data_IF_810666550646
#
_entry.id   IF_810666550646
#
_cell.length_a   1.000
_cell.length_b   1.000
_cell.length_c   1.000
_cell.angle_alpha   90.00
_cell.angle_beta   90.00
_cell.angle_gamma   90.00
#
_symmetry.space_group_name_H-M   'P 1'
#
loop_
_entity.id
_entity.type
_entity.pdbx_description
1 polymer ?
#
# COMPACT_ATOMS: atom_id res chain seq x y z
N UNK A 1 19.83 -1.31 -5.04
CA UNK A 1 18.63 -2.36 -4.86
C UNK A 1 18.07 -2.99 -3.68
N UNK A 2 16.74 -2.59 -2.95
CA UNK A 2 16.27 -2.97 -2.13
C UNK A 2 15.00 -3.48 -1.78
N UNK A 3 14.50 -4.31 -1.23
CA UNK A 3 13.09 -5.34 -1.95
C UNK A 3 12.49 -5.72 -0.57
N UNK A 4 11.10 -5.27 -0.58
CA UNK A 4 10.33 -5.79 0.47
C UNK A 4 9.53 -7.31 -0.23
N UNK A 5 9.41 -8.34 0.25
CA UNK A 5 8.51 -9.55 0.18
C UNK A 5 7.32 -9.85 0.77
N UNK A 6 6.26 -9.35 -0.01
CA UNK A 6 4.83 -9.50 0.62
C UNK A 6 4.07 -10.33 -0.03
N UNK A 7 2.91 -11.01 1.17
CA UNK A 7 2.49 -12.26 0.59
C UNK A 7 1.81 -11.99 -1.40
N UNK A 8 1.28 -10.61 -1.02
CA UNK A 8 0.26 -10.65 -2.85
C UNK A 8 1.51 -9.51 -3.59
N UNK A 9 2.10 -8.65 -2.87
CA UNK A 9 3.23 -8.13 -4.03
C UNK A 9 4.62 -7.72 -3.47
N UNK A 10 5.43 -7.92 -4.30
CA UNK A 10 6.47 -7.48 -3.77
C UNK A 10 7.12 -6.01 -4.42
N UNK A 11 7.42 -5.37 -3.48
CA UNK A 11 8.21 -3.87 -3.71
C UNK A 11 10.00 -3.63 -3.63
N UNK A 12 10.47 -3.05 -5.16
CA UNK A 12 11.63 -2.69 -5.34
C UNK A 12 12.06 -1.13 -5.04
N UNK A 13 13.37 -0.38 -3.86
CA UNK A 13 13.22 0.48 -3.50
C UNK A 13 14.41 0.84 -4.83
N UNK A 14 14.79 1.67 -5.32
CA UNK A 14 16.06 2.01 -6.11
C UNK A 14 16.67 3.14 -5.63
N UNK A 15 17.68 3.41 -5.58
CA UNK A 15 18.76 4.91 -5.26
C UNK A 15 19.47 5.43 -6.12
N UNK A 16 19.09 6.29 -7.30
CA UNK A 16 20.43 7.01 -8.14
C UNK A 16 20.72 7.98 -8.09
N UNK A 17 21.88 7.88 -7.71
CA UNK A 17 22.93 8.84 -6.91
C UNK A 17 23.09 9.90 -8.03
N UNK A 18 22.87 11.42 -8.48
CA UNK A 18 22.69 12.40 -8.89
C UNK A 18 24.67 12.46 -9.12
N UNK A 19 25.78 12.47 -9.72
CA UNK A 19 27.06 12.74 -10.07
C UNK A 19 27.47 14.12 -9.53
N UNK A 20 27.40 14.42 -8.36
CA UNK A 20 28.02 15.69 -8.00
C UNK A 20 28.03 15.13 -6.51
N UNK A 21 28.34 14.28 -6.01
CA UNK A 21 30.14 13.81 -4.91
C UNK A 21 30.07 12.66 -4.24
N UNK A 22 31.32 11.95 -4.62
CA UNK A 22 31.61 10.94 -3.82
C UNK A 22 33.42 11.02 -3.91
N UNK A 23 34.29 11.16 -2.52
CA UNK A 23 35.20 11.58 -2.41
C UNK A 23 36.30 10.57 -2.67
N UNK A 24 36.10 9.15 -3.18
CA UNK A 24 36.78 7.90 -3.55
C UNK A 24 36.15 7.26 -4.74
N UNK A 25 37.42 7.00 -5.62
CA UNK A 25 36.59 6.27 -6.51
C UNK A 25 36.14 5.29 -6.33
N UNK A 26 35.00 4.91 -7.06
CA UNK A 26 34.58 3.33 -6.85
C UNK A 26 35.60 2.42 -8.36
N UNK A 27 35.89 0.44 -7.58
CA UNK A 27 36.29 -0.28 -8.78
C UNK A 27 35.19 -0.07 -10.12
N UNK A 28 36.02 0.21 -11.18
CA UNK A 28 35.10 0.17 -12.57
C UNK A 28 34.10 -0.72 -12.85
N UNK A 29 34.59 -1.65 -12.17
CA UNK A 29 33.36 -3.43 -12.23
C UNK A 29 32.01 -2.22 -11.21
N UNK A 30 31.99 -1.46 -10.82
CA UNK A 30 31.36 -1.29 -9.82
C UNK A 30 30.48 -0.04 -10.38
N UNK A 31 31.09 1.07 -11.25
CA UNK A 31 30.26 1.91 -12.28
C UNK A 31 29.53 1.37 -13.23
N UNK A 32 29.93 0.54 -14.11
CA UNK A 32 29.68 -0.08 -15.02
C UNK A 32 28.13 -1.05 -14.84
N UNK A 33 28.15 -1.68 -13.39
CA UNK A 33 27.09 -2.51 -13.23
C UNK A 33 26.15 -1.38 -12.27
N UNK A 34 26.46 0.12 -11.99
CA UNK A 34 25.56 0.59 -11.69
C UNK A 34 24.83 1.54 -12.46
N UNK A 35 25.38 1.94 -13.47
CA UNK A 35 25.19 2.48 -15.13
C UNK A 35 23.94 1.40 -15.38
N UNK A 36 24.64 0.39 -15.42
CA UNK A 36 23.57 -0.79 -16.06
C UNK A 36 22.12 -0.90 -15.34
N UNK A 37 22.42 -0.91 -13.96
CA UNK A 37 21.14 -0.57 -13.20
C UNK A 37 20.61 0.54 -13.60
N UNK A 38 20.84 1.15 -13.45
CA UNK A 38 20.57 2.56 -13.82
C UNK A 38 19.73 2.91 -14.97
N UNK A 39 20.05 2.16 -16.43
CA UNK A 39 19.76 1.90 -17.60
C UNK A 39 18.21 1.39 -17.70
N UNK A 40 18.79 -0.13 -17.14
CA UNK A 40 17.55 -0.94 -16.55
C UNK A 40 16.48 -0.26 -16.07
N UNK A 41 16.70 0.72 -15.14
CA UNK A 41 15.72 0.79 -14.46
C UNK A 41 14.51 2.12 -15.33
N UNK A 42 15.76 2.91 -15.96
CA UNK A 42 15.23 4.33 -16.59
C UNK A 42 14.56 4.17 -18.24
N UNK A 43 15.06 3.32 -18.37
CA UNK A 43 14.84 2.65 -20.34
C UNK A 43 13.14 1.84 -20.67
N UNK A 44 13.23 1.18 -19.20
CA UNK A 44 11.63 0.26 -19.32
C UNK A 44 10.58 0.83 -18.10
N UNK A 45 9.48 0.77 -18.15
CA UNK A 45 8.30 0.83 -17.41
C UNK A 45 7.99 -0.15 -16.86
N UNK A 46 8.05 -1.19 -17.58
CA UNK A 46 7.92 -2.81 -17.51
C UNK A 46 8.66 -3.82 -17.29
N UNK A 47 8.83 -4.77 -16.68
CA UNK A 47 9.73 -6.13 -16.54
C UNK A 47 9.65 -7.11 -15.95
N UNK A 48 9.56 -7.99 -16.76
CA UNK A 48 9.16 -9.01 -17.14
C UNK A 48 7.19 -9.59 -17.27
N UNK A 49 6.58 -10.02 -16.81
CA UNK A 49 5.43 -10.42 -16.79
C UNK A 49 4.47 -9.52 -15.95
N UNK A 50 5.56 -8.83 -15.01
CA UNK A 50 4.08 -8.45 -14.08
C UNK A 50 5.16 -7.18 -13.01
N UNK A 51 6.20 -7.05 -13.69
CA UNK A 51 6.74 -5.95 -12.77
C UNK A 51 6.50 -4.19 -13.63
N UNK A 52 6.27 -3.53 -12.48
CA UNK A 52 5.66 -2.12 -12.99
C UNK A 52 6.81 -1.13 -12.56
N UNK A 53 6.89 0.09 -13.08
CA UNK A 53 7.98 0.88 -12.49
C UNK A 53 6.93 2.20 -12.32
N UNK A 54 6.53 2.74 -10.84
CA UNK A 54 5.92 3.65 -10.53
C UNK A 54 6.17 5.14 -10.67
N UNK A 55 6.68 5.78 -12.21
CA UNK A 55 7.16 6.55 -12.57
C UNK A 55 6.71 8.09 -12.10
N UNK A 56 5.49 8.09 -11.47
CA UNK A 56 4.80 9.40 -10.58
C UNK A 56 5.04 9.17 -9.33
N UNK A 57 5.77 8.22 -8.56
CA UNK A 57 6.25 8.07 -7.49
C UNK A 57 7.85 8.39 -7.35
N UNK A 58 8.61 8.04 -8.42
CA UNK A 58 9.84 8.53 -8.56
C UNK A 58 9.89 9.91 -8.14
N UNK A 59 10.73 10.31 -6.99
CA UNK A 59 11.21 11.40 -6.21
C UNK A 59 12.75 11.78 -5.77
N UNK A 60 13.38 12.56 -6.35
CA UNK A 60 14.53 13.21 -6.31
C UNK A 60 14.61 14.16 -4.61
N UNK A 61 15.80 13.88 -4.16
CA UNK A 61 15.77 14.74 -2.72
C UNK A 61 17.13 14.67 -2.94
N UNK A 62 17.46 16.44 -2.82
CA UNK A 62 18.58 16.87 -2.46
C UNK A 62 19.57 16.44 -1.38
N UNK A 63 18.49 16.44 0.05
CA UNK A 63 19.11 15.92 0.74
C UNK A 63 19.63 14.27 0.74
N UNK A 64 19.45 13.62 -0.04
CA UNK A 64 20.40 12.24 -0.51
C UNK A 64 21.26 12.80 -1.37
N UNK A 65 21.34 13.74 -2.44
CA UNK A 65 22.13 13.55 -3.76
C UNK A 65 21.63 12.69 -4.88
N UNK A 66 20.37 12.35 -4.95
CA UNK A 66 20.06 11.79 -5.65
C UNK A 66 18.46 11.14 -5.93
N UNK A 67 18.24 10.40 -7.11
CA UNK A 67 16.79 9.95 -6.77
C UNK A 67 16.15 8.88 -6.78
N UNK A 68 14.83 8.35 -5.67
CA UNK A 68 14.41 6.94 -5.63
C UNK A 68 13.72 6.61 -6.53
N UNK A 69 13.65 5.37 -7.02
CA UNK A 69 13.02 5.19 -8.16
C UNK A 69 12.07 3.72 -6.82
N UNK A 70 10.84 3.61 -7.35
CA UNK A 70 9.80 2.50 -7.56
C UNK A 70 9.20 1.61 -8.30
N UNK A 71 9.71 0.10 -7.69
CA UNK A 71 9.15 -1.00 -8.54
C UNK A 71 8.49 -1.82 -7.87
N UNK A 72 7.15 -2.28 -8.69
CA UNK A 72 6.08 -3.51 -8.11
C UNK A 72 6.23 -4.38 -8.70
N UNK A 73 5.79 -5.96 -7.88
CA UNK A 73 5.96 -7.21 -8.84
C UNK A 73 4.65 -7.92 -8.23
N UNK A 74 3.89 -8.83 -9.08
CA UNK A 74 3.29 -9.50 -8.08
C UNK A 74 4.20 -10.75 -7.86
N UNK A 75 3.97 -11.33 -6.42
CA UNK A 75 4.78 -12.13 -5.50
C UNK A 75 4.89 -13.45 -6.16
N UNK A 76 3.69 -13.79 -6.80
CA UNK A 76 3.85 -15.52 -7.81
C UNK A 76 4.08 -15.34 -8.37
N UNK A 77 4.64 -13.97 -9.42
CA UNK A 77 5.38 -14.02 -10.67
C UNK A 77 7.42 -13.69 -10.31
N UNK A 78 7.29 -13.80 -9.06
CA UNK A 78 8.45 -13.45 -8.81
C UNK A 78 9.97 -13.83 -9.10
N UNK A 79 9.93 -15.03 -9.59
CA UNK A 79 11.14 -16.10 -10.05
C UNK A 79 11.55 -15.25 -11.62
N UNK A 80 10.25 -15.02 -12.57
CA UNK A 80 10.79 -14.47 -13.80
C UNK A 80 11.06 -13.02 -13.29
N UNK A 81 11.01 -12.06 -12.23
CA UNK A 81 11.40 -11.25 -12.01
C UNK A 81 12.89 -11.13 -11.55
N UNK A 82 13.05 -11.85 -10.79
CA UNK A 82 14.86 -12.28 -10.29
C UNK A 82 15.52 -12.75 -11.32
N UNK A 83 14.69 -13.88 -12.32
CA UNK A 83 15.95 -13.95 -13.95
C UNK A 83 16.35 -13.10 -14.59
N UNK A 84 14.87 -12.02 -14.41
CA UNK A 84 15.41 -10.84 -15.41
C UNK A 84 16.51 -10.52 -14.53
N UNK A 85 16.69 -9.87 -13.58
CA UNK A 85 17.15 -9.09 -12.77
C UNK A 85 18.01 -9.41 -12.24
N UNK A 86 18.88 -10.66 -12.81
CA UNK A 86 19.94 -11.75 -12.50
C UNK A 86 20.87 -11.65 -13.57
N UNK A 87 19.46 -12.08 -15.13
CA UNK A 87 20.52 -11.73 -16.48
C UNK A 87 20.84 -10.20 -16.54
N UNK A 88 20.18 -9.37 -16.38
CA UNK A 88 21.37 -8.32 -16.62
C UNK A 88 21.98 -7.55 -15.91
N UNK A 89 22.98 -8.61 -15.11
CA UNK A 89 24.60 -8.83 -14.30
C UNK A 89 23.92 -7.91 -12.60
N UNK A 90 22.62 -7.63 -12.45
CA UNK A 90 22.62 -6.58 -10.74
C UNK A 90 23.48 -7.23 -10.30
N UNK A 91 23.52 -8.58 -9.97
CA UNK A 91 23.83 -9.40 -8.44
C UNK A 91 25.26 -9.50 -8.09
N UNK A 92 25.73 -9.07 -9.03
CA UNK A 92 27.49 -9.00 -9.15
C UNK A 92 27.56 -7.12 -8.62
N UNK A 93 26.65 -6.33 -8.64
CA UNK A 93 26.91 -4.91 -7.94
C UNK A 93 26.42 -5.20 -6.40
N UNK A 94 25.44 -6.12 -6.48
CA UNK A 94 24.37 -6.07 -4.81
C UNK A 94 25.52 -6.85 -3.62
N UNK A 95 26.41 -6.48 -3.45
CA UNK A 95 26.68 -7.25 -2.34
C UNK A 95 26.19 -7.58 -0.92
N UNK A 96 25.21 -6.85 -0.48
CA UNK A 96 23.90 -7.17 -0.17
C UNK A 96 22.50 -6.73 -0.24
N UNK A 97 21.71 -7.72 -0.73
CA UNK A 97 20.06 -7.60 -0.78
C UNK A 97 19.61 -7.89 0.46
N UNK A 98 19.34 -6.40 1.40
CA UNK A 98 18.71 -6.90 2.70
C UNK A 98 17.31 -6.76 1.91
N UNK A 99 16.31 -7.52 2.60
CA UNK A 99 14.59 -8.43 2.29
C UNK A 99 13.76 -8.04 3.74
N UNK A 100 12.79 -7.21 3.65
CA UNK A 100 12.18 -7.57 4.95
C UNK A 100 10.37 -8.15 4.12
N UNK A 101 9.50 -7.85 5.40
CA UNK A 101 8.14 -8.55 4.73
C UNK A 101 8.00 -10.41 4.75
N UNK A 102 6.91 -10.72 5.25
CA UNK A 102 7.16 -12.31 5.22
C UNK A 102 7.39 -13.18 4.65
N UNK A 103 8.17 -13.24 3.33
CA UNK A 103 8.51 -13.88 2.38
C UNK A 103 10.16 -14.02 2.08
N UNK A 104 10.54 -12.82 2.95
CA UNK A 104 12.43 -12.72 3.06
C UNK A 104 12.91 -14.26 3.47
N UNK A 105 12.12 -14.71 3.75
CA UNK A 105 13.02 -16.65 4.39
C UNK A 105 14.16 -16.85 4.11
N UNK A 106 15.07 -16.74 3.33
CA UNK A 106 15.69 -16.83 2.33
C UNK A 106 17.11 -15.69 2.05
N UNK A 107 16.49 -14.74 2.84
CA UNK A 107 17.70 -13.10 2.74
C UNK A 107 18.14 -12.56 4.17
N UNK A 108 18.95 -11.75 4.35
CA UNK A 108 19.20 -11.20 5.55
C UNK A 108 18.27 -10.00 5.69
N UNK A 109 16.97 -10.69 7.00
CA UNK A 109 15.73 -10.52 6.88
C UNK A 109 15.68 -9.14 7.90
N UNK A 110 15.33 -7.81 7.88
CA UNK A 110 15.06 -7.06 8.53
C UNK A 110 13.45 -6.94 9.09
N UNK A 111 13.27 -6.42 10.03
CA UNK A 111 11.64 -6.84 10.91
C UNK A 111 10.84 -6.02 9.89
N UNK A 112 9.70 -6.22 9.95
CA UNK A 112 8.72 -5.86 8.72
C UNK A 112 7.81 -4.44 9.56
N UNK A 113 7.78 -4.45 10.52
CA UNK A 113 7.12 -3.61 11.14
C UNK A 113 8.08 -2.40 11.58
N UNK A 114 9.56 -2.82 12.09
CA UNK A 114 9.91 -1.93 12.35
C UNK A 114 10.63 -1.10 11.01
N UNK A 115 11.21 -2.29 10.06
CA UNK A 115 10.96 -0.94 8.26
C UNK A 115 9.70 -0.23 8.14
N UNK A 116 8.48 -0.63 8.14
CA UNK A 116 7.30 -0.17 7.68
C UNK A 116 7.00 1.43 8.57
N UNK A 117 7.94 1.48 9.84
CA UNK A 117 7.95 2.98 10.71
C UNK A 117 9.24 3.42 10.57
N UNK A 118 10.15 3.09 9.98
CA UNK A 118 11.74 3.92 9.49
C UNK A 118 11.32 4.27 8.64
N UNK A 119 10.52 3.65 7.21
CA UNK A 119 9.76 3.98 5.80
C UNK A 119 9.04 5.53 5.95
N UNK A 120 8.28 5.48 7.04
CA UNK A 120 6.78 6.25 7.71
C UNK A 120 7.81 7.54 7.96
N UNK A 121 8.10 7.38 8.99
CA UNK A 121 8.91 8.40 9.75
C UNK A 121 9.86 9.30 8.78
N UNK A 122 10.65 8.72 7.92
CA UNK A 122 11.61 9.02 6.70
C UNK A 122 10.85 10.25 5.61
N UNK A 123 10.00 9.07 4.97
CA UNK A 123 9.09 10.07 4.14
C UNK A 123 8.47 11.57 5.09
N UNK A 124 7.88 10.89 6.23
CA UNK A 124 7.52 12.67 6.97
C UNK A 124 8.09 13.47 7.08
N UNK A 125 9.36 13.35 7.23
CA UNK A 125 10.41 14.53 7.55
C UNK A 125 11.44 15.02 5.99
N UNK A 126 11.27 14.32 4.57
CA UNK A 126 11.58 14.41 4.04
C UNK A 126 11.04 15.04 2.60
N UNK A 127 9.99 14.68 2.57
CA UNK A 127 9.01 14.78 1.51
C UNK A 127 7.70 15.89 1.76
N UNK A 128 7.87 17.11 1.29
CA UNK A 128 6.12 17.87 1.19
C UNK A 128 5.55 17.45 1.26
N UNK A 129 3.90 17.57 1.36
CA UNK A 129 2.77 17.15 0.70
C UNK A 129 2.79 15.41 0.71
N UNK A 130 3.57 14.51 1.26
CA UNK A 130 3.47 13.30 1.01
C UNK A 130 2.24 12.93 1.72
N UNK A 131 1.94 12.99 3.14
CA UNK A 131 0.50 13.21 3.71
C UNK A 131 -0.51 13.95 3.51
N UNK A 132 -1.62 13.34 3.30
CA UNK A 132 -2.80 13.79 2.60
C UNK A 132 -4.02 13.25 3.97
N UNK A 133 -4.94 13.93 3.92
CA UNK A 133 -6.07 13.54 4.68
C UNK A 133 -7.15 13.81 3.64
N UNK A 134 -8.62 12.87 4.17
CA UNK A 134 -9.55 12.11 2.55
C UNK A 134 -10.75 12.60 4.04
N UNK A 135 -12.16 12.10 2.93
CA UNK A 135 -13.29 11.74 2.51
C UNK A 135 -14.20 11.15 2.27
N UNK A 136 -14.55 10.04 2.93
CA UNK A 136 -15.42 8.60 2.14
C UNK A 136 -14.92 8.17 0.89
N UNK A 137 -15.05 7.22 0.63
CA UNK A 137 -14.89 5.50 1.19
C UNK A 137 -13.85 4.68 1.57
N UNK A 138 -13.95 2.99 1.57
CA UNK A 138 -12.76 2.29 2.44
C UNK A 138 -11.94 1.02 1.94
N UNK A 139 -10.58 0.92 2.26
CA UNK A 139 -10.13 -0.48 2.32
C UNK A 139 -10.50 -2.33 1.50
N UNK A 140 -9.36 -3.02 1.15
CA UNK A 140 -10.06 -4.55 0.56
C UNK A 140 -9.04 -5.37 0.34
N UNK A 141 -8.05 -6.03 1.69
CA UNK A 141 -7.39 -7.20 1.43
C UNK A 141 -8.24 -8.68 1.57
N UNK A 142 -8.95 -8.34 2.22
CA UNK A 142 -10.20 -9.56 1.74
C UNK A 142 -11.18 -9.73 0.98
N UNK A 143 -11.49 -7.92 0.84
CA UNK A 143 -12.81 -7.59 -0.73
C UNK A 143 -11.71 -8.84 -2.46
N UNK A 144 -10.42 -8.36 -2.12
CA UNK A 144 -9.58 -8.88 -2.95
C UNK A 144 -9.62 -10.60 -3.30
N UNK A 145 -9.31 -11.29 -2.26
CA UNK A 145 -9.52 -12.54 -2.40
C UNK A 145 -11.21 -13.45 -2.37
N UNK A 146 -12.25 -12.09 -1.74
CA UNK A 146 -13.18 -12.86 -1.98
C UNK A 146 -14.00 -12.28 -3.55
N UNK A 147 -13.43 -11.30 -4.29
CA UNK A 147 -14.10 -10.77 -5.91
C UNK A 147 -13.39 -11.75 -7.03
N UNK A 148 -12.12 -12.59 -6.73
CA UNK A 148 -11.56 -13.54 -7.33
C UNK A 148 -12.40 -15.23 -7.05
N UNK A 149 -13.20 -15.14 -5.77
CA UNK A 149 -14.09 -16.02 -5.65
C UNK A 149 -15.80 -15.91 -5.91
N UNK A 150 -15.95 -14.82 -5.96
CA UNK A 150 -17.44 -14.46 -6.35
C UNK A 150 -17.71 -13.97 -7.91
N UNK A 151 -16.51 -13.66 -8.60
CA UNK A 151 -16.11 -12.96 -9.98
C UNK A 151 -14.98 -13.33 -10.79
N UNK A 152 -15.13 -13.81 -12.21
CA UNK A 152 -13.72 -13.89 -12.69
C UNK A 152 -12.52 -13.19 -13.06
N UNK A 153 -12.61 -12.25 -12.07
CA UNK A 153 -11.50 -10.82 -12.06
C UNK A 153 -9.76 -11.43 -11.73
N UNK A 154 -9.26 -11.03 -12.91
CA UNK A 154 -7.37 -11.25 -12.73
C UNK A 154 -6.88 -10.53 -12.11
N UNK A 155 -7.24 -9.27 -12.61
CA UNK A 155 -5.98 -8.55 -11.52
C UNK A 155 -7.07 -7.50 -11.19
N UNK A 156 -6.37 -6.87 -9.71
CA UNK A 156 -6.79 -6.32 -8.75
C UNK A 156 -7.86 -4.78 -9.31
N UNK A 157 -7.48 -4.59 -10.32
CA UNK A 157 -7.89 -2.78 -10.58
C UNK A 157 -9.23 -3.94 -11.29
N UNK A 158 -9.29 -4.60 -12.17
CA UNK A 158 -10.21 -4.97 -12.57
C UNK A 158 -11.52 -5.20 -11.19
N UNK A 159 -11.18 -5.59 -10.60
CA UNK A 159 -12.04 -5.67 -9.33
C UNK A 159 -12.68 -4.22 -9.09
N UNK A 160 -11.50 -3.18 -8.75
CA UNK A 160 -12.15 -2.45 -8.38
C UNK A 160 -12.43 -1.02 -9.52
N UNK A 161 -12.70 -1.13 -10.90
CA UNK A 161 -13.15 -0.39 -11.74
C UNK A 161 -14.83 -1.54 -11.77
N UNK A 162 -15.12 -2.50 -11.71
CA UNK A 162 -16.15 -3.64 -11.33
C UNK A 162 -16.97 -2.71 -10.33
N UNK A 163 -16.30 -1.91 -9.29
CA UNK A 163 -17.24 -1.90 -8.07
C UNK A 163 -17.29 -0.38 -7.88
N UNK A 164 -16.78 0.34 -9.32
CA UNK A 164 -17.00 1.92 -9.10
C UNK A 164 -18.29 2.16 -9.71
N UNK A 165 -19.44 1.69 -10.39
CA UNK A 165 -20.63 1.90 -10.85
C UNK A 165 -21.67 0.98 -10.02
N UNK A 166 -21.41 0.06 -8.50
CA UNK A 166 -22.17 -0.48 -7.74
C UNK A 166 -22.58 0.13 -6.97
N UNK A 167 -23.49 -0.23 -6.32
CA UNK A 167 -24.24 0.54 -4.96
C UNK A 167 -24.72 -1.21 -4.14
N UNK A 168 -23.91 -0.72 -3.00
CA UNK A 168 -24.10 -1.55 -1.80
C UNK A 168 -25.75 -1.86 -1.26
N UNK A 169 -26.37 -0.52 -1.00
CA UNK A 169 -27.71 -0.39 -0.72
C UNK A 169 -28.45 -1.99 -1.29
N UNK A 170 -28.39 -2.21 -2.14
CA UNK A 170 -28.86 -3.92 -2.89
C UNK A 170 -28.54 -4.85 -2.08
N UNK A 171 -27.41 -4.94 -1.05
CA UNK A 171 -26.80 -6.26 -0.45
C UNK A 171 -26.83 -6.30 0.58
N UNK A 172 -26.42 -4.65 1.09
CA UNK A 172 -26.48 -4.29 2.95
C UNK A 172 -28.07 -4.13 3.10
N UNK A 173 -27.84 -5.00 4.25
CA UNK A 173 -29.27 -3.99 5.21
C UNK A 173 -28.79 -2.98 6.17
N UNK A 174 -29.67 -1.91 6.08
CA UNK A 174 -28.92 -1.01 6.53
C UNK A 174 -29.73 -0.44 7.99
N UNK A 175 -29.17 0.10 9.10
CA UNK A 175 -30.69 0.31 9.65
C UNK A 175 -31.67 0.83 9.36
N UNK A 176 -32.37 1.54 8.42
CA UNK A 176 -33.50 2.43 7.98
C UNK A 176 -34.49 1.08 7.08
N UNK A 177 -33.60 0.16 6.68
CA UNK A 177 -33.92 -1.52 6.48
C UNK A 177 -34.30 -2.38 7.53
N UNK A 178 -34.85 -1.51 8.90
CA UNK A 178 -34.64 -2.72 10.00
C UNK A 178 -35.49 -1.70 10.75
N UNK A 179 -35.36 -0.12 10.94
CA UNK A 179 -36.39 0.60 11.68
C UNK A 179 -37.31 1.53 11.01
N UNK A 180 -37.31 1.64 9.36
CA UNK A 180 -38.15 2.43 8.68
C UNK A 180 -37.32 3.75 8.79
N UNK A 181 -36.72 4.02 9.66
CA UNK A 181 -35.67 5.54 9.73
C UNK A 181 -34.35 5.16 10.33
N UNK A 182 -33.89 6.48 10.81
CA UNK A 182 -32.92 6.39 11.83
C UNK A 182 -33.07 6.00 13.28
N UNK A 183 -31.96 5.67 13.78
CA UNK A 183 -32.13 4.99 15.13
C UNK A 183 -31.66 5.82 16.14
N UNK A 184 -32.22 6.89 16.44
CA UNK A 184 -31.93 8.29 17.08
C UNK A 184 -31.83 7.73 18.79
N UNK A 185 -32.27 6.61 19.32
CA UNK A 185 -31.42 6.20 20.71
C UNK A 185 -29.78 6.06 20.64
N UNK A 186 -28.96 5.77 19.68
CA UNK A 186 -28.14 5.49 19.83
C UNK A 186 -27.29 6.56 18.59
N UNK A 187 -27.93 7.61 17.79
CA UNK A 187 -27.54 8.82 17.09
C UNK A 187 -26.72 7.62 15.58
N UNK A 188 -27.80 6.76 14.92
CA UNK A 188 -27.50 5.88 14.17
C UNK A 188 -28.45 6.56 12.96
N UNK A 189 -27.61 7.28 11.68
CA UNK A 189 -28.14 7.21 10.57
C UNK A 189 -29.04 6.14 10.09
N UNK A 190 -30.39 6.72 9.15
CA UNK A 190 -31.09 5.44 8.68
C UNK A 190 -30.04 4.73 7.50
N UNK A 191 -29.26 5.53 6.60
CA UNK A 191 -28.02 5.19 5.91
C UNK A 191 -27.11 4.05 6.35
N UNK A 192 -26.62 3.99 7.75
CA UNK A 192 -25.60 3.08 8.26
C UNK A 192 -26.16 1.72 7.82
N UNK A 193 -25.09 0.81 7.85
CA UNK A 193 -25.04 -0.70 7.35
C UNK A 193 -25.55 -0.96 9.36
N UNK A 194 -26.55 -1.72 9.14
CA UNK A 194 -26.65 -2.26 10.26
C UNK A 194 -26.20 -4.11 10.12
N UNK A 195 -25.83 -4.91 8.98
CA UNK A 195 -25.82 -6.30 8.53
C UNK A 195 -25.08 -5.84 7.17
N UNK A 196 -23.76 -5.86 7.26
CA UNK A 196 -23.55 -6.76 5.73
C UNK A 196 -23.82 -7.93 4.96
N UNK A 197 -24.23 -7.69 3.65
CA UNK A 197 -24.73 -9.00 2.70
C UNK A 197 -25.85 -8.90 3.87
N UNK A 198 -26.86 -8.53 4.61
CA UNK A 198 -27.86 -8.48 5.28
C UNK A 198 -28.94 -8.73 4.20
N UNK A 199 -28.82 -8.30 3.07
CA UNK A 199 -30.58 -8.88 1.83
C UNK A 199 -29.83 -10.30 1.40
N UNK A 200 -28.92 -10.62 1.22
CA UNK A 200 -28.61 -11.73 0.94
C UNK A 200 -29.08 -13.07 1.20
N UNK A 201 -29.67 -12.80 2.37
CA UNK A 201 -30.45 -13.98 3.14
C UNK A 201 -32.01 -14.56 2.47
N UNK A 202 -32.82 -13.44 1.77
CA UNK A 202 -34.00 -13.18 0.91
C UNK A 202 -33.81 -13.35 -0.75
N UNK A 203 -33.23 -11.87 -0.88
CA UNK A 203 -32.98 -11.98 -2.49
C UNK A 203 -32.22 -12.77 -2.93
N UNK A 204 -32.87 -13.51 -3.98
CA UNK A 204 -31.86 -14.29 -5.33
C UNK A 204 -30.66 -13.65 -5.52
N UNK A 205 -29.38 -14.73 -5.60
CA UNK A 205 -28.27 -14.10 -6.49
C UNK A 205 -28.03 -13.81 -7.98
N UNK A 206 -29.30 -14.10 -8.65
CA UNK A 206 -29.51 -13.66 -10.00
C UNK A 206 -30.28 -12.04 -10.30
N UNK A 207 -30.84 -12.09 -8.84
CA UNK A 207 -31.32 -10.16 -9.28
C UNK A 207 -30.62 -8.66 -8.06
N UNK A 208 -29.11 -9.42 -8.52
CA UNK A 208 -28.34 -8.36 -7.70
C UNK A 208 -26.90 -8.75 -8.56
N UNK A 209 -26.15 -7.34 -9.21
CA UNK A 209 -25.16 -7.60 -10.08
C UNK A 209 -23.89 -7.29 -9.83
N UNK A 210 -22.81 -8.22 -10.13
CA UNK A 210 -21.71 -8.01 -9.64
C UNK A 210 -21.02 -7.34 -8.83
N UNK A 211 -21.36 -5.96 -9.54
CA UNK A 211 -20.75 -4.83 -8.94
C UNK A 211 -21.16 -4.13 -7.54
N UNK A 212 -22.47 -4.75 -7.28
CA UNK A 212 -23.30 -4.25 -5.94
C UNK A 212 -22.28 -4.99 -5.33
N UNK A 213 -21.89 -6.37 -5.24
CA UNK A 213 -21.63 -7.39 -4.73
C UNK A 213 -19.73 -7.05 -4.23
N UNK A 214 -19.60 -6.21 -5.06
CA UNK A 214 -17.95 -6.42 -5.05
C UNK A 214 -18.12 -4.98 -4.42
N UNK A 215 -19.07 -3.84 -4.16
CA UNK A 215 -19.16 -2.87 -3.66
C UNK A 215 -19.63 -3.40 -2.30
N UNK A 216 -20.30 -4.14 -2.25
CA UNK A 216 -20.57 -4.51 -0.50
C UNK A 216 -18.90 -5.16 0.11
N UNK A 217 -18.79 -6.32 -0.35
CA UNK A 217 -17.71 -6.29 0.18
C UNK A 217 -16.36 -5.74 0.59
N UNK A 218 -15.96 -4.15 -0.57
CA UNK A 218 -15.29 -2.78 -0.27
C UNK A 218 -15.43 -2.52 0.98
N UNK A 219 -16.93 -2.04 1.34
CA UNK A 219 -17.33 -0.96 2.30
C UNK A 219 -17.70 -2.21 3.69
N UNK A 220 -17.93 -3.38 3.25
CA UNK A 220 -18.12 -4.31 4.87
C UNK A 220 -16.32 -4.35 5.16
N UNK A 221 -15.51 -5.10 4.40
CA UNK A 221 -14.04 -5.31 4.83
C UNK A 221 -13.42 -4.05 5.62
N UNK A 222 -13.94 -2.29 5.77
CA UNK A 222 -13.71 -1.05 5.54
C UNK A 222 -13.90 -0.99 6.89
N UNK A 223 -15.42 -1.03 6.99
CA UNK A 223 -16.21 -0.76 8.18
C UNK A 223 -15.29 -1.10 9.84
N UNK A 224 -15.26 -2.40 9.46
CA UNK A 224 -14.56 -3.14 10.02
C UNK A 224 -13.17 -3.01 10.52
N UNK A 225 -12.20 -2.47 9.35
CA UNK A 225 -10.63 -2.22 9.62
C UNK A 225 -10.72 -0.68 10.21
N UNK A 226 -11.53 0.24 9.82
CA UNK A 226 -11.89 1.31 10.51
C UNK A 226 -12.17 1.44 12.08
N UNK A 227 -13.03 0.67 12.51
CA UNK A 227 -13.45 0.19 13.74
C UNK A 227 -12.52 -0.10 14.24
N UNK A 228 -11.98 -1.14 13.80
CA UNK A 228 -10.47 -1.94 14.78
C UNK A 228 -9.54 -1.04 15.21
N UNK A 229 -9.40 -0.02 13.74
CA UNK A 229 -8.24 1.46 13.85
C UNK A 229 -8.83 2.39 15.17
N UNK A 230 -9.63 2.81 14.75
CA UNK A 230 -10.93 3.39 15.70
C UNK A 230 -10.10 3.07 17.58
N UNK A 231 -10.94 1.38 17.54
CA UNK A 231 -11.03 0.59 18.98
C UNK A 231 -9.38 0.69 19.44
N UNK A 232 -8.34 0.43 18.41
CA UNK A 232 -7.04 0.82 18.94
C UNK A 232 -5.94 1.92 19.26
N UNK A 233 -6.93 3.08 18.45
CA UNK A 233 -6.95 4.64 18.80
C UNK A 233 -7.02 5.00 20.38
N UNK A 234 -8.58 4.63 20.46
CA UNK A 234 -8.49 4.66 22.23
C UNK A 234 -8.35 3.94 23.17
N UNK A 235 -7.69 2.56 23.05
CA UNK A 235 -6.92 2.51 23.79
C UNK A 235 -5.42 3.24 24.09
N UNK A 236 -5.06 2.88 23.06
CA UNK A 236 -3.13 4.22 23.02
C UNK A 236 -3.37 5.60 23.03
N UNK A 237 -4.58 6.02 23.01
CA UNK A 237 -4.64 8.02 22.69
C UNK A 237 -4.07 8.42 21.50
N UNK A 238 -4.26 7.85 20.54
CA UNK A 238 -3.63 8.52 19.54
C UNK A 238 -5.11 8.85 18.35
N UNK A 239 -5.00 10.39 18.03
CA UNK A 239 -5.48 11.13 17.70
C UNK A 239 -5.35 11.51 15.80
N UNK A 240 -4.11 10.32 15.69
CA UNK A 240 -3.77 10.62 14.20
C UNK A 240 -3.75 8.98 13.94
N UNK A 241 -4.25 8.64 12.96
CA UNK A 241 -4.14 7.36 12.63
C UNK A 241 -3.51 7.32 10.87
N UNK A 242 -2.73 6.40 10.71
CA UNK A 242 -1.67 6.64 9.74
C UNK A 242 -1.93 4.86 8.94
N UNK A 243 -2.92 5.02 8.07
CA UNK A 243 -3.57 4.14 6.85
C UNK A 243 -2.03 4.05 5.94
N UNK A 244 -1.85 2.82 5.74
CA UNK A 244 -0.67 2.79 4.72
C UNK A 244 -0.84 1.35 4.21
N UNK A 245 0.26 0.44 2.75
CA UNK A 245 0.09 -0.09 2.16
C UNK A 245 -0.49 -0.33 0.68
N UNK A 246 -0.21 -1.11 -0.24
CA UNK A 246 -0.44 -1.43 -1.60
C UNK A 246 -1.66 -1.30 -1.91
N UNK A 247 -2.63 -1.62 -0.45
CA UNK A 247 -4.33 -1.80 -0.93
C UNK A 247 -4.66 -0.37 -1.53
N UNK A 248 -4.53 0.67 -0.61
CA UNK A 248 -5.13 2.13 -0.80
C UNK A 248 -4.65 2.54 -2.11
N UNK A 249 -3.69 2.01 -2.74
CA UNK A 249 -2.72 2.46 -4.16
C UNK A 249 -3.92 2.25 -5.38
N UNK A 250 -4.61 3.62 -5.60
CA UNK A 250 -5.43 4.37 -6.64
C UNK A 250 -6.44 3.95 -6.13
N UNK A 251 -7.13 3.37 -4.99
CA UNK A 251 -8.43 2.97 -4.36
C UNK A 251 -9.17 4.39 -3.82
N UNK A 252 -9.65 5.60 -4.18
CA UNK A 252 -10.10 6.93 -4.09
C UNK A 252 -11.03 6.12 -3.36
N UNK A 253 -11.71 5.48 -3.86
CA UNK A 253 -13.36 4.60 -2.98
C UNK A 253 -12.79 3.93 -1.66
N UNK A 254 -11.61 3.92 -1.09
CA UNK A 254 -11.01 3.54 -0.18
C UNK A 254 -10.08 3.83 0.95
N UNK A 255 -9.70 5.00 0.79
CA UNK A 255 -8.99 5.77 1.57
C UNK A 255 -10.17 6.44 2.95
N UNK A 256 -10.14 8.00 2.54
CA UNK A 256 -11.55 8.20 2.92
C UNK A 256 -12.38 7.34 3.64
N UNK A 257 -13.17 5.91 3.72
CA UNK A 257 -13.80 5.76 4.77
C UNK A 257 -13.11 5.37 6.18
N UNK A 258 -11.80 5.27 6.12
CA UNK A 258 -10.89 5.02 6.82
C UNK A 258 -11.14 6.24 7.43
N UNK A 259 -11.32 7.57 6.71
CA UNK A 259 -11.56 8.82 7.52
C UNK A 259 -13.06 9.46 7.78
N UNK A 260 -13.78 8.89 7.80
CA UNK A 260 -15.47 8.86 7.69
C UNK A 260 -15.54 8.12 9.23
N UNK A 261 -15.13 7.13 9.31
CA UNK A 261 -15.52 6.18 10.44
C UNK A 261 -14.44 6.42 11.61
N UNK A 262 -13.25 7.02 11.49
CA UNK A 262 -12.30 7.63 12.15
C UNK A 262 -13.22 8.73 12.96
N UNK A 263 -13.70 9.63 11.80
CA UNK A 263 -14.18 10.93 12.55
C UNK A 263 -15.87 11.00 13.37
N UNK A 264 -16.47 10.24 12.51
CA UNK A 264 -18.16 9.27 12.87
C UNK A 264 -17.97 9.01 14.39
N UNK A 265 -16.75 8.13 14.37
CA UNK A 265 -17.16 7.17 15.74
C UNK A 265 -15.90 7.96 17.24
N UNK A 266 -15.06 8.72 16.04
CA UNK A 266 -14.29 9.67 17.64
C UNK A 266 -15.04 10.98 17.78
N UNK A 267 -16.51 11.56 16.82
CA UNK A 267 -16.87 12.59 16.73
C UNK A 267 -16.47 13.96 16.60
N UNK A 268 -14.99 13.78 15.89
CA UNK A 268 -14.06 14.16 14.96
C UNK A 268 -12.80 14.60 15.83
N UNK A 269 -12.65 13.97 16.78
CA UNK A 269 -11.45 14.14 17.59
C UNK A 269 -10.15 13.48 17.03
N UNK A 270 -10.73 11.99 16.45
CA UNK A 270 -9.55 11.62 15.27
C UNK A 270 -9.25 11.56 13.84
N UNK A 271 -8.59 11.73 13.83
CA UNK A 271 -7.71 12.08 11.89
C UNK A 271 -6.81 10.90 11.62
N UNK A 272 -7.82 10.43 9.92
CA UNK A 272 -7.39 9.05 8.77
C UNK A 272 -6.13 10.29 8.26
N UNK A 273 -5.08 9.66 7.86
CA UNK A 273 -3.90 10.17 7.38
C UNK A 273 -3.36 8.81 6.28
N UNK A 274 -3.01 9.66 4.81
CA UNK A 274 -2.80 8.51 4.50
C UNK A 274 -1.66 9.35 3.45
N UNK A 275 -0.71 8.30 2.54
CA UNK A 275 0.75 8.61 2.15
C UNK A 275 0.42 8.43 0.32
N UNK A 276 1.26 8.88 -0.27
CA UNK A 276 1.42 8.70 -1.65
C UNK A 276 2.42 6.99 -1.97
N UNK A 277 3.19 7.16 -0.80
CA UNK A 277 4.41 5.85 -1.44
C UNK A 277 3.65 5.52 -0.08
N UNK A 278 2.87 5.02 0.17
CA UNK A 278 2.14 3.72 0.57
C UNK A 278 2.01 2.67 0.95
N UNK A 279 2.72 2.21 0.06
CA UNK A 279 2.50 1.09 -1.09
C UNK A 279 3.94 0.46 -0.75
N UNK A 280 4.85 1.38 -0.29
CA UNK A 280 6.66 1.05 -0.29
C UNK A 280 7.61 1.68 0.80
N UNK A 281 6.84 1.83 2.16
CA UNK A 281 7.19 2.16 3.67
C UNK A 281 8.31 1.09 3.68
N UNK A 282 7.76 -0.56 3.96
CA UNK A 282 8.92 -1.41 4.27
C UNK A 282 9.93 -1.46 3.11
N UNK A 283 10.03 -1.16 2.01
CA UNK A 283 11.20 -1.31 1.13
C UNK A 283 12.32 0.10 1.57
N UNK A 284 11.57 1.38 1.73
CA UNK A 284 11.65 2.51 1.97
C UNK A 284 12.88 2.11 3.38
N UNK A 285 12.13 1.70 4.13
CA UNK A 285 12.68 0.86 5.66
C UNK A 285 13.46 0.30 5.41
N UNK A 286 13.69 -0.69 4.93
CA UNK A 286 15.20 -1.81 4.50
C UNK A 286 16.19 -1.09 3.70
N UNK A 287 16.14 -0.05 2.70
CA UNK A 287 16.65 0.78 2.18
C UNK A 287 17.59 1.74 3.30
N UNK A 288 16.44 1.93 4.89
CA UNK A 288 17.56 2.84 5.39
C UNK A 288 18.04 2.50 6.68
N UNK A 289 17.75 1.21 6.91
CA UNK A 289 18.75 0.26 7.28
C UNK A 289 20.02 -0.42 6.83
N UNK A 290 20.07 0.00 5.96
CA UNK A 290 21.23 -0.53 5.02
C UNK A 290 22.36 0.62 5.00
N UNK A 291 21.81 1.94 4.56
CA UNK A 291 22.57 2.92 4.65
C UNK A 291 23.10 3.63 5.99
N UNK A 292 22.26 3.39 6.72
CA UNK A 292 22.95 3.08 8.47
C UNK A 292 23.93 2.44 8.78
N UNK A 293 23.86 1.28 8.60
CA UNK A 293 24.86 0.21 8.17
C UNK A 293 26.28 0.12 7.48
N UNK A 294 26.18 1.10 6.59
CA UNK A 294 27.91 1.55 6.06
C UNK A 294 27.88 2.95 5.94
N UNK A 295 27.19 4.05 6.53
CA UNK A 295 28.12 5.37 7.11
C UNK A 295 27.52 5.25 8.78
N UNK A 296 28.46 5.74 9.17
CA UNK A 296 28.22 6.41 10.45
C UNK A 296 28.18 7.34 10.31
N UNK A 297 26.75 8.43 10.33
CA UNK A 297 26.58 9.75 10.07
C UNK A 297 26.00 9.90 11.56
N UNK A 298 26.89 11.36 12.00
CA UNK A 298 26.74 11.57 13.26
C UNK A 298 25.29 11.87 14.02
N UNK A 299 25.36 11.67 14.92
CA UNK A 299 24.49 12.45 15.87
C UNK A 299 24.44 13.54 16.51
N UNK A 300 23.91 14.70 15.99
CA UNK A 300 24.46 16.19 16.60
C UNK A 300 22.88 16.78 16.89
#
# INVERSE_FOLDING_TARGET
MLTFVGGTLSKIVYFEQTQENTRRPRAMSHVLAADEMARFVKERDFYGSSGVRDTRLSVTSDTLGGTLHFIHFETRKMEGAIATVSGHGLNQSLRVLSCTGGGAHKIKKEDEIKCLVKGLNFLLNLFPYEVYTFIFVGHAGTYWGLCRLLFECQTYDEALDLCVNGRNASVDMSVGDIYGGAYEKFNLPATTVASSFGKMISVSRSDVSDADIARALLIMTTQNIGLIAYLNACIYDTKRIFFVGNFLRHNKISCRTLAYAIDFWSKGQMKAHFCRHEGYLGALGAFLSNTSSSSPMAES
#
